data_IF_678357042076
#
_entry.id   IF_678357042076
#
_cell.length_a   1.000
_cell.length_b   1.000
_cell.length_c   1.000
_cell.angle_alpha   90.00
_cell.angle_beta   90.00
_cell.angle_gamma   90.00
#
_symmetry.space_group_name_H-M   'P 1'
#
loop_
_entity.id
_entity.type
_entity.pdbx_description
1 polymer ?
#
# COMPACT_ATOMS: atom_id res chain seq x y z
N UNK A 1 -20.91 -27.48 -14.72
CA UNK A 1 -19.87 -28.51 -13.51
C UNK A 1 -18.91 -27.19 -13.43
N UNK A 2 -18.63 -26.58 -11.57
CA UNK A 2 -17.78 -25.81 -11.54
C UNK A 2 -16.54 -26.60 -11.33
N UNK A 3 -15.30 -26.41 -12.40
CA UNK A 3 -14.01 -26.76 -11.97
C UNK A 3 -13.06 -25.84 -11.31
N UNK A 4 -11.93 -26.04 -10.40
CA UNK A 4 -11.11 -25.26 -9.88
C UNK A 4 -9.78 -26.19 -10.38
N UNK A 5 -9.19 -25.13 -10.01
CA UNK A 5 -7.12 -25.46 -10.83
C UNK A 5 -6.21 -24.42 -9.54
N UNK A 6 -5.43 -25.64 -9.33
CA UNK A 6 -4.25 -24.89 -8.77
C UNK A 6 -3.03 -24.99 -9.62
N UNK A 7 -2.53 -23.90 -8.98
CA UNK A 7 -1.05 -23.48 -9.72
C UNK A 7 -0.27 -23.07 -8.63
N UNK A 8 0.72 -23.53 -9.15
CA UNK A 8 2.15 -23.17 -8.27
C UNK A 8 2.79 -21.77 -9.30
N UNK A 9 3.14 -20.51 -8.55
CA UNK A 9 3.99 -19.65 -9.18
C UNK A 9 4.68 -19.69 -9.25
N UNK A 10 6.16 -19.97 -9.82
CA UNK A 10 7.38 -19.94 -10.07
C UNK A 10 8.61 -18.69 -10.66
N UNK A 11 8.30 -17.77 -9.58
CA UNK A 11 9.34 -16.28 -9.70
C UNK A 11 10.35 -16.45 -10.58
N UNK A 12 11.16 -16.05 -11.59
CA UNK A 12 12.75 -15.43 -11.62
C UNK A 12 12.76 -15.08 -10.98
N UNK A 13 14.02 -14.51 -10.20
CA UNK A 13 14.80 -13.24 -9.38
C UNK A 13 14.27 -12.48 -9.62
N UNK A 14 14.27 -12.04 -10.86
CA UNK A 14 13.95 -10.75 -11.01
C UNK A 14 12.25 -9.95 -10.70
N UNK A 15 11.37 -11.45 -10.32
CA UNK A 15 10.09 -11.36 -10.01
C UNK A 15 9.75 -11.27 -8.97
N UNK A 16 10.70 -12.24 -7.92
CA UNK A 16 10.85 -12.27 -6.64
C UNK A 16 11.23 -10.75 -5.96
N UNK A 17 12.45 -10.31 -6.58
CA UNK A 17 13.01 -9.07 -6.27
C UNK A 17 11.47 -7.90 -6.27
N UNK A 18 10.64 -7.78 -7.38
CA UNK A 18 9.83 -6.74 -7.59
C UNK A 18 8.38 -6.78 -6.60
N UNK A 19 8.19 -8.30 -6.89
CA UNK A 19 6.99 -8.71 -5.43
C UNK A 19 7.62 -8.33 -4.24
N UNK A 20 8.99 -8.60 -3.69
CA UNK A 20 9.26 -8.36 -2.34
C UNK A 20 9.44 -6.56 -2.50
N UNK A 21 9.85 -5.59 -3.34
CA UNK A 21 9.75 -4.56 -3.07
C UNK A 21 8.25 -4.12 -2.82
N UNK A 22 7.39 -4.50 -3.94
CA UNK A 22 5.90 -4.08 -4.44
C UNK A 22 5.49 -4.61 -2.91
N UNK A 23 5.52 -5.76 -1.93
CA UNK A 23 4.62 -5.77 -0.79
C UNK A 23 5.53 -5.04 0.34
N UNK A 24 7.00 -4.90 0.68
CA UNK A 24 7.56 -3.89 1.71
C UNK A 24 6.19 -2.59 0.87
N UNK A 25 6.53 -1.82 -0.18
CA UNK A 25 6.41 -0.77 -0.28
C UNK A 25 4.55 -0.47 0.59
N UNK A 26 3.77 -1.62 0.02
CA UNK A 26 2.29 -1.59 0.98
C UNK A 26 2.57 -1.89 1.67
N UNK A 27 2.94 -2.84 2.82
CA UNK A 27 2.99 -2.81 3.78
C UNK A 27 3.31 -1.62 4.81
N UNK A 28 4.41 -0.96 4.04
CA UNK A 28 4.87 0.78 4.57
C UNK A 28 3.51 1.72 4.73
N UNK A 29 3.20 1.49 3.45
CA UNK A 29 2.34 2.66 3.03
C UNK A 29 0.85 2.66 4.03
N UNK A 30 0.46 0.80 4.35
CA UNK A 30 -0.39 0.88 5.09
C UNK A 30 -0.51 1.12 6.35
N UNK A 31 0.95 0.61 6.80
CA UNK A 31 1.14 1.15 8.40
C UNK A 31 0.65 2.53 8.84
N UNK A 32 1.66 3.10 7.49
CA UNK A 32 1.78 4.93 8.04
C UNK A 32 0.67 5.69 8.20
N UNK A 33 -0.52 5.06 6.67
CA UNK A 33 -1.80 5.43 6.73
C UNK A 33 -3.01 5.49 8.17
N UNK A 34 -2.48 3.72 8.58
CA UNK A 34 -3.24 3.35 9.93
C UNK A 34 -2.88 4.81 11.07
N UNK A 35 -1.30 4.57 11.17
CA UNK A 35 -0.92 5.62 12.15
C UNK A 35 -1.31 6.74 11.95
N UNK A 36 -1.27 7.82 11.03
CA UNK A 36 -1.92 9.14 10.65
C UNK A 36 -3.31 8.77 10.74
N UNK A 37 -4.33 8.11 10.41
CA UNK A 37 -5.79 7.83 11.18
C UNK A 37 -6.11 7.51 12.33
N UNK A 38 -5.49 6.94 13.12
CA UNK A 38 -5.40 6.60 14.27
C UNK A 38 -4.42 7.50 15.10
N UNK A 39 -4.09 8.46 15.01
CA UNK A 39 -3.66 9.88 15.59
C UNK A 39 -4.62 11.06 15.08
N UNK A 40 -5.34 11.00 13.78
CA UNK A 40 -6.27 12.07 13.54
C UNK A 40 -7.63 11.19 14.62
N UNK A 41 -7.95 10.27 14.89
CA UNK A 41 -9.11 9.71 15.96
C UNK A 41 -8.48 10.07 17.42
N UNK A 42 -7.85 10.01 17.72
CA UNK A 42 -7.18 10.72 19.32
C UNK A 42 -7.59 11.99 19.08
N UNK A 43 -7.48 12.67 18.00
CA UNK A 43 -7.88 14.19 17.75
C UNK A 43 -9.50 14.38 17.98
N UNK A 44 -10.57 13.36 17.15
CA UNK A 44 -11.81 13.06 17.37
C UNK A 44 -11.86 13.73 15.42
N UNK A 45 -10.75 13.70 14.91
CA UNK A 45 -11.09 13.48 13.13
C UNK A 45 -11.09 12.67 12.62
N UNK A 46 -11.51 12.56 11.38
CA UNK A 46 -11.49 11.50 10.56
C UNK A 46 -11.12 11.63 9.30
N UNK A 47 -9.63 10.63 8.72
CA UNK A 47 -8.89 10.78 8.13
C UNK A 47 -9.90 9.69 6.75
N UNK A 48 -10.20 10.23 5.42
CA UNK A 48 -10.81 9.30 4.71
C UNK A 48 -9.62 8.85 3.44
N UNK A 49 -10.19 8.06 2.72
CA UNK A 49 -9.46 7.51 1.39
C UNK A 49 -8.81 8.61 0.58
N UNK A 50 -9.76 9.74 0.23
CA UNK A 50 -8.83 10.49 -0.18
C UNK A 50 -8.06 11.82 0.32
N UNK A 51 -8.23 11.70 1.80
CA UNK A 51 -6.95 12.66 2.88
C UNK A 51 -5.75 11.52 2.05
N UNK A 52 -5.87 10.20 2.79
CA UNK A 52 -4.51 9.29 2.73
C UNK A 52 -3.96 9.05 1.38
N UNK A 53 -5.13 9.29 0.64
CA UNK A 53 -4.64 9.21 -1.05
C UNK A 53 -3.40 10.68 -1.65
N UNK A 54 -4.09 11.40 -0.54
CA UNK A 54 -2.98 12.45 -0.81
C UNK A 54 -1.65 12.45 -0.07
N UNK A 55 -1.89 12.47 0.72
CA UNK A 55 -1.18 11.97 1.84
C UNK A 55 0.18 11.25 1.44
N UNK A 56 -0.35 9.80 0.56
CA UNK A 56 0.66 9.30 -0.18
C UNK A 56 1.66 9.92 -1.18
N UNK A 57 0.89 10.65 -2.08
CA UNK A 57 1.32 11.43 -2.65
C UNK A 57 2.27 12.50 -2.22
N UNK A 58 2.19 13.00 -1.12
CA UNK A 58 2.87 13.81 -0.30
C UNK A 58 4.17 13.15 0.43
N UNK A 59 3.86 11.49 0.65
CA UNK A 59 5.10 10.75 1.13
C UNK A 59 6.00 10.70 -0.29
N UNK A 60 5.20 10.01 -1.42
CA UNK A 60 6.47 10.07 -2.52
C UNK A 60 7.20 10.68 -3.34
N UNK A 61 7.22 12.18 -2.63
CA UNK A 61 7.62 13.36 -2.89
C UNK A 61 9.05 13.87 -2.17
N UNK A 62 8.90 12.86 -0.39
CA UNK A 62 9.95 13.35 0.25
C UNK A 62 11.36 11.92 -0.29
N UNK A 63 12.27 12.95 0.18
CA UNK A 63 13.68 11.80 0.08
C UNK A 63 13.77 10.66 0.77
N UNK A 64 12.89 10.32 1.63
CA UNK A 64 13.17 9.18 2.60
C UNK A 64 12.34 8.17 2.14
N UNK A 65 10.91 8.92 1.10
CA UNK A 65 9.89 8.06 0.72
C UNK A 65 9.81 7.42 -0.76
N UNK A 66 11.08 8.12 -1.66
CA UNK A 66 10.99 8.26 -3.33
C UNK A 66 10.98 7.10 -3.47
N UNK A 67 11.47 6.15 -2.76
CA UNK A 67 11.57 4.55 -3.32
C UNK A 67 10.16 3.71 -3.36
N UNK A 68 9.24 4.56 -2.83
CA UNK A 68 7.60 4.39 -3.11
C UNK A 68 7.21 4.88 -4.74
N UNK A 69 8.29 5.55 -5.04
CA UNK A 69 8.19 5.44 -6.99
C UNK A 69 8.70 4.73 -7.58
N UNK A 70 9.52 3.56 -7.36
CA UNK A 70 9.95 2.26 -8.29
C UNK A 70 8.69 1.14 -8.58
N UNK A 71 7.71 1.66 -7.36
CA UNK A 71 6.80 0.33 -7.63
C UNK A 71 5.24 0.69 -8.22
N UNK A 72 4.61 0.28 -8.72
CA UNK A 72 3.49 0.76 -9.53
C UNK A 72 2.59 1.27 -8.20
N UNK A 73 1.91 2.33 -8.81
CA UNK A 73 1.14 2.64 -7.42
C UNK A 73 -0.74 2.27 -7.10
N UNK A 74 -0.88 1.65 -7.95
CA UNK A 74 -2.40 0.39 -7.65
C UNK A 74 -1.77 0.02 -6.38
N UNK A 75 -1.02 -0.99 -6.46
CA UNK A 75 -1.23 -1.83 -5.12
C UNK A 75 -1.14 -0.97 -3.79
N UNK A 76 -0.19 0.32 -4.08
CA UNK A 76 -0.53 1.30 -3.18
C UNK A 76 -1.67 1.62 -2.77
N UNK A 77 -2.58 2.45 -3.45
CA UNK A 77 -3.35 2.80 -3.63
C UNK A 77 -4.67 1.91 -3.23
N UNK A 78 -4.66 0.90 -3.51
CA UNK A 78 -5.26 -0.36 -3.18
C UNK A 78 -5.20 -0.99 -1.59
N UNK A 79 -3.75 -0.56 -1.04
CA UNK A 79 -3.82 -0.85 0.13
C UNK A 79 -4.78 0.29 1.48
N UNK A 80 -4.78 1.30 0.50
CA UNK A 80 -5.42 2.36 1.41
C UNK A 80 -6.75 2.08 1.48
N UNK A 81 -7.33 1.76 0.42
CA UNK A 81 -8.55 1.16 0.38
C UNK A 81 -9.28 0.17 1.12
N UNK A 82 -8.43 -0.60 1.04
CA UNK A 82 -8.52 -2.10 1.74
C UNK A 82 -8.44 -1.38 4.00
N UNK A 83 -7.43 -0.44 3.91
CA UNK A 83 -7.82 0.56 5.52
C UNK A 83 -8.83 0.77 5.25
N UNK A 84 -9.66 1.31 4.65
CA UNK A 84 -11.04 2.31 4.26
C UNK A 84 -12.40 0.59 4.63
N UNK A 85 -11.88 -0.01 4.48
CA UNK A 85 -13.14 -1.32 4.67
C UNK A 85 -12.60 -2.28 6.07
N UNK A 86 -11.49 -1.67 6.44
CA UNK A 86 -11.16 -3.00 7.65
C UNK A 86 -11.78 -2.41 8.76
#
# INVERSE_FOLDING_TARGET
MKRAFKYRFCPTDAQAAELSRTFGCVRKVYNMALAARTEAWARQERVNYNQSSAMLTAWKKTEELAFLNEVSSVPLQQALRHLQGA
#
